data_IF_777067383153
#
_entry.id   IF_777067383153
#
_cell.length_a   1.000
_cell.length_b   1.000
_cell.length_c   1.000
_cell.angle_alpha   90.00
_cell.angle_beta   90.00
_cell.angle_gamma   90.00
#
_symmetry.space_group_name_H-M   'P 1'
#
loop_
_entity.id
_entity.type
_entity.pdbx_description
1 polymer ?
#
# COMPACT_ATOMS: atom_id res chain seq x y z
N UNK A 1 -6.54 -55.14 -49.18
CA UNK A 1 -6.72 -54.15 -48.36
C UNK A 1 -6.76 -53.36 -49.15
N UNK A 2 -7.86 -52.35 -48.71
CA UNK A 2 -7.27 -51.17 -50.14
C UNK A 2 -6.50 -50.34 -49.43
N UNK A 3 -5.39 -49.86 -50.14
CA UNK A 3 -4.58 -48.16 -49.89
C UNK A 3 -5.38 -47.54 -49.39
N UNK A 4 -6.75 -47.29 -49.80
CA UNK A 4 -7.36 -45.48 -49.21
C UNK A 4 -7.90 -45.90 -47.72
N UNK A 5 -7.80 -47.35 -47.03
CA UNK A 5 -8.17 -47.86 -45.94
C UNK A 5 -6.70 -47.40 -44.91
N UNK A 6 -6.41 -47.69 -45.36
CA UNK A 6 -4.44 -47.77 -45.00
C UNK A 6 -4.55 -46.00 -45.03
N UNK A 7 -4.58 -45.35 -45.44
CA UNK A 7 -4.36 -43.79 -45.50
C UNK A 7 -5.51 -43.47 -44.86
N UNK A 8 -6.52 -43.47 -44.80
CA UNK A 8 -7.89 -43.25 -43.83
C UNK A 8 -7.90 -43.09 -41.66
N UNK A 9 -6.56 -44.64 -41.75
CA UNK A 9 -6.45 -45.15 -40.28
C UNK A 9 -5.53 -44.81 -39.77
N UNK A 10 -3.99 -43.94 -40.71
CA UNK A 10 -2.97 -43.59 -40.38
C UNK A 10 -3.53 -41.61 -40.34
N UNK A 11 -4.10 -41.06 -40.84
CA UNK A 11 -4.76 -39.62 -40.89
C UNK A 11 -5.39 -40.23 -39.92
N UNK A 12 -6.33 -40.63 -39.08
CA UNK A 12 -7.05 -40.41 -37.62
C UNK A 12 -6.16 -40.81 -36.78
N UNK A 13 -4.79 -42.06 -36.60
CA UNK A 13 -3.72 -42.00 -35.91
C UNK A 13 -2.97 -40.19 -35.70
N UNK A 14 -2.44 -40.28 -36.87
CA UNK A 14 -2.02 -38.72 -36.69
C UNK A 14 -2.61 -37.44 -35.88
N UNK A 15 -3.90 -37.57 -36.12
CA UNK A 15 -5.04 -36.43 -35.47
C UNK A 15 -5.52 -37.12 -33.86
N UNK A 16 -5.20 -38.18 -33.48
CA UNK A 16 -5.29 -38.39 -32.27
C UNK A 16 -4.19 -37.97 -31.30
N UNK A 17 -2.67 -37.79 -32.45
CA UNK A 17 -1.50 -37.63 -31.60
C UNK A 17 -1.34 -36.32 -31.37
N UNK A 18 -2.04 -36.10 -32.09
CA UNK A 18 -1.67 -34.15 -32.15
C UNK A 18 -3.07 -33.79 -30.33
N UNK A 19 -3.38 -34.10 -30.41
CA UNK A 19 -4.71 -33.55 -29.61
C UNK A 19 -4.02 -34.09 -28.04
N UNK A 20 -2.92 -34.95 -27.99
CA UNK A 20 -1.91 -35.52 -26.60
C UNK A 20 -1.13 -34.46 -26.35
N UNK A 21 -0.55 -33.40 -27.33
CA UNK A 21 1.04 -32.87 -27.26
C UNK A 21 0.02 -31.37 -27.03
N UNK A 22 -1.17 -31.48 -26.44
CA UNK A 22 -1.66 -29.66 -26.16
C UNK A 22 -1.40 -29.63 -24.03
N UNK A 23 -1.41 -30.43 -23.67
CA UNK A 23 -1.19 -30.26 -21.97
C UNK A 23 0.24 -29.60 -21.89
N UNK A 24 0.24 -28.28 -22.14
CA UNK A 24 1.49 -27.35 -21.59
C UNK A 24 0.93 -27.31 -19.98
N UNK A 25 1.68 -27.65 -19.34
CA UNK A 25 0.99 -27.55 -17.69
C UNK A 25 0.99 -25.59 -17.57
N UNK A 26 -0.45 -25.41 -18.01
CA UNK A 26 -0.46 -24.08 -17.63
C UNK A 26 -0.19 -23.93 -15.98
N UNK A 27 0.56 -22.90 -15.90
CA UNK A 27 1.19 -23.15 -14.52
C UNK A 27 -0.04 -22.81 -13.87
N UNK A 28 -0.07 -22.80 -12.41
CA UNK A 28 -0.82 -22.21 -11.48
C UNK A 28 -1.26 -20.95 -10.99
N UNK A 29 -2.25 -20.13 -11.26
CA UNK A 29 -2.41 -18.51 -10.94
C UNK A 29 -2.82 -18.48 -9.83
N UNK A 30 -1.83 -17.48 -9.10
CA UNK A 30 -2.00 -16.18 -8.09
C UNK A 30 -2.43 -15.45 -8.34
N UNK A 31 -3.33 -14.50 -8.11
CA UNK A 31 -4.02 -13.06 -8.34
C UNK A 31 -3.48 -12.64 -6.76
N UNK A 32 -2.50 -11.40 -7.00
CA UNK A 32 -2.86 -10.56 -5.65
C UNK A 32 -3.31 -9.04 -5.97
N UNK A 33 -4.17 -8.37 -5.12
CA UNK A 33 -4.21 -6.86 -5.24
C UNK A 33 -3.66 -6.40 -4.38
N UNK A 34 -3.04 -5.06 -4.87
CA UNK A 34 -2.11 -4.43 -3.72
C UNK A 34 -2.29 -2.53 -3.96
N UNK A 35 -2.08 -2.17 -2.88
CA UNK A 35 -1.66 -0.80 -3.01
C UNK A 35 -0.60 -0.40 -2.58
N UNK A 36 0.25 -1.32 -2.67
CA UNK A 36 1.95 -1.05 -2.30
C UNK A 36 2.17 -0.01 -3.25
N UNK A 37 3.68 0.86 -3.38
CA UNK A 37 3.94 1.72 -4.23
C UNK A 37 5.12 0.93 -5.16
N UNK A 38 5.01 1.62 -6.37
CA UNK A 38 5.42 0.60 -7.53
C UNK A 38 7.36 0.11 -7.31
N UNK A 39 8.30 0.45 -6.36
CA UNK A 39 9.54 0.39 -5.83
C UNK A 39 9.28 -0.74 -5.29
N UNK A 40 8.64 -1.02 -4.45
CA UNK A 40 8.00 -2.12 -3.51
C UNK A 40 7.27 -3.56 -4.21
N UNK A 41 6.35 -3.01 -5.54
CA UNK A 41 5.80 -3.76 -6.21
C UNK A 41 6.74 -4.46 -6.93
N UNK A 42 7.55 -4.07 -7.30
CA UNK A 42 8.74 -4.52 -8.39
C UNK A 42 9.91 -5.23 -7.18
N UNK A 43 10.29 -5.12 -6.28
CA UNK A 43 10.95 -5.77 -5.47
C UNK A 43 10.44 -7.26 -5.05
N UNK A 44 8.27 -7.13 -4.82
CA UNK A 44 7.94 -8.06 -4.38
C UNK A 44 7.62 -9.42 -5.85
N UNK A 45 7.13 -8.40 -6.69
CA UNK A 45 7.16 -9.33 -7.95
C UNK A 45 8.65 -9.88 -8.34
N UNK A 46 9.36 -9.69 -8.41
CA UNK A 46 11.32 -9.88 -8.24
C UNK A 46 11.08 -11.11 -7.82
N UNK A 47 11.00 -10.87 -6.09
CA UNK A 47 11.05 -12.17 -4.94
C UNK A 47 10.34 -13.29 -5.52
N UNK A 48 8.80 -12.88 -5.58
CA UNK A 48 7.67 -13.85 -6.15
C UNK A 48 8.58 -14.77 -7.19
N UNK A 49 8.46 -14.59 -8.26
CA UNK A 49 9.08 -14.98 -9.84
C UNK A 49 10.13 -15.51 -9.17
N UNK A 50 11.31 -15.31 -8.22
CA UNK A 50 12.17 -16.17 -7.75
C UNK A 50 12.25 -17.23 -6.93
N UNK A 51 11.18 -17.23 -6.48
CA UNK A 51 10.86 -18.56 -5.30
C UNK A 51 9.81 -19.12 -5.48
N UNK A 52 9.03 -18.71 -6.80
CA UNK A 52 7.90 -19.43 -7.16
C UNK A 52 8.28 -20.01 -8.85
N UNK A 53 8.90 -20.16 -9.30
CA UNK A 53 9.20 -20.46 -11.17
C UNK A 53 7.78 -21.14 -11.19
N UNK A 54 7.07 -22.07 -11.21
CA UNK A 54 6.14 -23.01 -11.22
C UNK A 54 5.00 -22.66 -11.01
N UNK A 55 4.42 -21.44 -10.80
CA UNK A 55 3.33 -20.46 -10.47
C UNK A 55 3.53 -19.22 -11.54
N UNK A 56 2.01 -18.63 -11.48
CA UNK A 56 1.60 -17.55 -12.28
C UNK A 56 1.13 -16.79 -11.53
N UNK A 57 1.98 -15.86 -10.80
CA UNK A 57 1.61 -14.98 -9.73
C UNK A 57 1.57 -13.55 -10.72
N UNK A 58 -0.02 -12.57 -10.65
CA UNK A 58 -0.03 -11.45 -11.00
C UNK A 58 -0.50 -10.61 -9.99
N UNK A 59 0.21 -9.59 -9.98
CA UNK A 59 -0.05 -8.84 -8.47
C UNK A 59 -0.08 -7.36 -9.56
N UNK A 60 -1.90 -6.68 -9.40
CA UNK A 60 -2.69 -6.13 -9.91
C UNK A 60 -2.87 -4.81 -8.79
N UNK A 61 -2.19 -3.70 -9.02
CA UNK A 61 -2.41 -1.84 -8.54
C UNK A 61 -3.42 -2.10 -8.53
N UNK A 62 -3.79 -1.04 -7.77
CA UNK A 62 -4.68 0.00 -7.41
C UNK A 62 -4.52 1.11 -6.39
N UNK A 63 -5.18 2.18 -6.43
CA UNK A 63 -5.40 3.41 -5.25
C UNK A 63 -5.69 2.60 -3.94
N UNK A 64 -5.57 2.55 -2.79
CA UNK A 64 -5.69 2.10 -1.30
C UNK A 64 -7.32 2.39 -1.29
N UNK A 65 -8.40 3.42 -1.92
CA UNK A 65 -9.68 3.63 -1.53
C UNK A 65 -10.17 2.61 -2.85
N UNK A 66 -10.29 2.54 -4.66
CA UNK A 66 -10.02 1.62 -5.55
C UNK A 66 -10.04 0.41 -4.95
N UNK A 67 -8.85 -0.48 -4.25
CA UNK A 67 -8.73 -1.52 -4.06
C UNK A 67 -9.74 -2.22 -2.69
N UNK A 68 -9.99 -1.47 -2.02
CA UNK A 68 -10.91 -1.43 -0.77
C UNK A 68 -12.57 -1.86 -2.11
N UNK A 69 -13.02 -0.71 -2.22
CA UNK A 69 -13.56 -0.85 -3.26
C UNK A 69 -14.50 -1.82 -3.73
N UNK A 70 -12.56 -2.35 -5.27
CA UNK A 70 -13.67 -3.43 -5.47
C UNK A 70 -13.67 -4.56 -4.97
N UNK A 71 -12.79 -4.81 -3.75
CA UNK A 71 -12.72 -5.90 -2.88
C UNK A 71 -14.33 -6.31 -2.47
N UNK A 72 -14.77 -5.18 -2.34
CA UNK A 72 -16.31 -5.09 -1.39
C UNK A 72 -17.62 -5.21 -2.48
N UNK A 73 -16.54 -4.49 -3.71
CA UNK A 73 -18.57 -4.80 -4.67
C UNK A 73 -17.98 -5.95 -5.36
N UNK A 74 -16.84 -6.54 -5.02
CA UNK A 74 -16.66 -8.52 -5.60
C UNK A 74 -17.29 -9.24 -4.78
N UNK A 75 -16.78 -9.34 -3.82
CA UNK A 75 -17.47 -10.08 -2.59
C UNK A 75 -16.39 -11.30 -2.37
N UNK A 76 -17.60 -12.17 -2.20
CA UNK A 76 -17.59 -14.04 -1.99
C UNK A 76 -16.90 -14.06 -4.22
N UNK A 77 -17.05 -13.83 -4.96
CA UNK A 77 -17.08 -13.81 -6.06
C UNK A 77 -15.59 -13.18 -6.86
N UNK A 78 -14.90 -12.29 -6.12
CA UNK A 78 -13.68 -11.77 -6.79
C UNK A 78 -12.94 -12.66 -6.94
N UNK A 79 -12.09 -12.67 -8.03
CA UNK A 79 -10.81 -13.60 -8.64
C UNK A 79 -9.57 -13.14 -7.54
N UNK A 80 -9.39 -12.13 -7.17
CA UNK A 80 -8.00 -12.03 -6.28
C UNK A 80 -8.44 -13.14 -5.11
N UNK A 81 -6.67 -13.58 -5.27
CA UNK A 81 -6.65 -14.54 -3.86
C UNK A 81 -5.73 -13.99 -2.83
N UNK A 82 -5.11 -13.20 -2.86
CA UNK A 82 -4.87 -12.27 -1.56
C UNK A 82 -4.56 -10.76 -1.88
N UNK A 83 -5.37 -10.07 -0.96
CA UNK A 83 -4.62 -8.64 -0.29
C UNK A 83 -3.47 -8.60 0.34
N UNK A 84 -2.48 -7.68 -0.61
CA UNK A 84 -1.85 -7.29 0.19
C UNK A 84 -1.77 -5.64 0.39
N UNK A 85 -1.19 -4.75 1.17
CA UNK A 85 -1.17 -3.41 1.73
C UNK A 85 -2.10 -2.93 1.38
N UNK A 86 -3.43 -3.64 2.35
CA UNK A 86 -4.45 -2.38 2.50
C UNK A 86 -4.81 -2.48 3.95
N UNK A 87 -5.10 -1.05 3.86
CA UNK A 87 -5.27 -0.55 5.15
C UNK A 87 -6.59 -1.06 6.39
N UNK A 88 -5.78 -1.10 7.77
CA UNK A 88 -6.60 -1.79 8.62
C UNK A 88 -7.87 -1.58 8.43
N UNK A 89 -8.68 -0.48 8.50
CA UNK A 89 -10.11 -0.19 7.97
C UNK A 89 -11.21 -1.11 7.58
N UNK A 90 -9.88 -1.06 6.31
CA UNK A 90 -10.76 -1.73 4.95
C UNK A 90 -10.72 -3.39 4.85
N UNK A 91 -9.49 -3.84 5.85
CA UNK A 91 -9.44 -5.41 5.97
C UNK A 91 -10.24 -5.69 7.31
N UNK A 92 -10.44 -4.80 8.44
CA UNK A 92 -11.46 -4.91 9.20
C UNK A 92 -13.11 -5.12 8.89
N UNK A 93 -13.02 -4.45 7.94
CA UNK A 93 -14.12 -3.96 7.24
C UNK A 93 -14.84 -5.30 6.30
N UNK A 94 -13.52 -6.06 5.62
CA UNK A 94 -13.35 -7.41 4.83
C UNK A 94 -13.72 -8.92 5.72
N UNK A 95 -13.21 -8.30 6.90
CA UNK A 95 -13.02 -9.45 8.08
C UNK A 95 -15.00 -9.74 8.35
N UNK A 96 -15.69 -8.63 8.97
CA UNK A 96 -16.68 -8.57 9.51
C UNK A 96 -17.90 -8.88 8.54
N UNK A 97 -17.22 -9.15 7.32
CA UNK A 97 -18.11 -9.73 5.74
C UNK A 97 -18.10 -10.73 5.88
N UNK A 98 -17.11 -11.56 7.04
CA UNK A 98 -16.44 -12.63 6.93
C UNK A 98 -16.35 -13.23 5.13
N UNK A 99 -14.66 -12.40 4.33
CA UNK A 99 -14.97 -11.95 3.07
C UNK A 99 -13.30 -12.10 3.13
N UNK A 100 -12.47 -12.43 4.53
CA UNK A 100 -10.95 -13.13 4.70
C UNK A 100 -11.02 -14.21 5.31
N UNK A 101 -9.98 -14.89 4.91
CA UNK A 101 -9.57 -16.46 5.30
C UNK A 101 -9.21 -16.40 6.92
N UNK A 102 -9.54 -17.56 7.57
CA UNK A 102 -8.17 -17.52 9.32
C UNK A 102 -7.37 -18.55 9.06
N UNK A 103 -6.51 -17.30 9.26
CA UNK A 103 -4.72 -17.80 9.04
C UNK A 103 -3.80 -18.62 9.89
N UNK A 104 -4.41 -18.84 10.97
CA UNK A 104 -4.10 -20.04 12.31
C UNK A 104 -3.01 -20.83 11.85
N UNK A 105 -3.38 -21.64 10.93
CA UNK A 105 -3.12 -22.92 10.07
C UNK A 105 -1.97 -22.49 8.95
N UNK A 106 -1.94 -21.37 8.82
CA UNK A 106 -1.13 -21.19 7.78
C UNK A 106 0.06 -20.17 7.92
N UNK A 107 0.23 -19.63 8.71
CA UNK A 107 1.53 -18.86 9.37
C UNK A 107 1.30 -18.53 11.13
N UNK A 108 2.78 -18.23 11.36
CA UNK A 108 2.66 -18.25 12.87
C UNK A 108 2.08 -16.56 13.37
N UNK A 109 1.04 -16.01 13.43
CA UNK A 109 0.75 -14.96 13.42
C UNK A 109 0.67 -14.02 15.13
N UNK A 110 1.59 -15.35 16.34
CA UNK A 110 2.23 -14.49 17.50
C UNK A 110 3.10 -13.72 17.36
N UNK A 111 3.81 -13.73 16.17
CA UNK A 111 5.17 -13.18 16.17
C UNK A 111 5.11 -11.43 15.91
N UNK A 112 3.91 -11.53 15.37
CA UNK A 112 3.43 -10.03 15.44
C UNK A 112 3.09 -8.85 16.88
N UNK A 113 3.35 -8.01 16.92
CA UNK A 113 3.37 -6.96 18.25
C UNK A 113 1.59 -7.11 18.76
N UNK A 114 1.41 -7.05 19.92
CA UNK A 114 0.02 -7.03 20.04
C UNK A 114 -0.87 -5.79 19.49
N UNK A 115 -0.25 -4.57 19.50
CA UNK A 115 -0.77 -3.28 18.43
C UNK A 115 -1.07 -3.73 17.13
N UNK A 116 -0.63 -4.94 16.43
CA UNK A 116 -0.64 -4.84 15.28
C UNK A 116 -1.19 -6.06 14.77
N UNK A 117 -1.33 -6.99 15.76
CA UNK A 117 -2.46 -8.11 15.44
C UNK A 117 -3.60 -8.28 15.89
N UNK A 118 -4.59 -7.76 15.38
CA UNK A 118 -5.76 -7.27 15.40
C UNK A 118 -7.01 -8.25 15.16
N UNK A 119 -6.62 -9.49 14.16
CA UNK A 119 -7.49 -10.68 13.56
C UNK A 119 -6.38 -11.61 13.41
N UNK A 120 -7.60 -12.46 13.25
CA UNK A 120 -7.08 -14.15 13.02
C UNK A 120 -6.77 -13.86 11.63
N UNK A 121 -7.79 -12.96 11.09
CA UNK A 121 -7.96 -13.21 9.31
C UNK A 121 -7.28 -12.37 8.24
N UNK A 122 -6.17 -11.66 8.82
CA UNK A 122 -5.65 -10.76 8.25
C UNK A 122 -4.19 -10.39 9.63
N UNK A 123 -3.10 -10.41 8.95
CA UNK A 123 -1.55 -9.92 9.22
C UNK A 123 -1.32 -8.43 9.18
N UNK A 124 -0.11 -8.39 9.72
CA UNK A 124 0.24 -6.90 9.65
C UNK A 124 1.37 -7.36 8.65
N UNK A 125 1.64 -5.96 7.47
CA UNK A 125 2.31 -5.84 6.23
C UNK A 125 3.32 -4.69 7.33
N UNK A 126 3.18 -3.46 7.30
CA UNK A 126 3.75 -2.24 7.90
C UNK A 126 2.89 -1.54 8.78
N UNK A 127 3.57 -0.65 9.33
CA UNK A 127 3.37 0.65 9.54
C UNK A 127 3.79 1.69 8.90
N UNK A 128 3.28 2.75 7.89
CA UNK A 128 3.09 3.60 7.13
C UNK A 128 2.72 5.07 7.81
N UNK A 129 4.38 6.32 7.99
CA UNK A 129 3.93 7.07 8.60
C UNK A 129 3.76 8.11 7.66
N UNK A 130 3.42 9.38 7.40
CA UNK A 130 3.09 10.29 6.97
C UNK A 130 4.43 11.47 7.51
N UNK A 131 4.43 12.14 6.38
CA UNK A 131 6.09 13.43 6.63
C UNK A 131 5.36 14.83 6.07
N UNK A 132 5.86 15.65 6.06
CA UNK A 132 6.02 17.08 5.13
C UNK A 132 7.33 16.77 5.07
N UNK A 133 7.56 16.65 3.79
CA UNK A 133 8.64 16.59 2.83
C UNK A 133 8.69 17.83 1.97
N UNK A 134 10.02 18.30 1.71
CA UNK A 134 10.32 19.29 1.25
C UNK A 134 11.63 19.49 0.20
N UNK A 135 10.87 19.80 -1.02
CA UNK A 135 12.34 20.11 -1.70
C UNK A 135 13.35 21.14 -1.41
N UNK A 136 14.34 20.74 -0.93
CA UNK A 136 15.16 21.91 -0.77
C UNK A 136 15.94 22.98 -1.28
N UNK A 137 16.28 22.35 -2.67
CA UNK A 137 16.62 23.27 -3.76
C UNK A 137 15.57 24.29 -3.99
N UNK A 138 14.37 23.79 -4.83
CA UNK A 138 12.99 24.76 -5.06
C UNK A 138 12.64 25.78 -3.80
N UNK A 139 12.68 25.29 -2.29
CA UNK A 139 12.64 26.17 -1.80
C UNK A 139 13.52 27.39 -1.78
N UNK A 140 14.72 27.13 -1.28
CA UNK A 140 15.92 27.90 -1.97
C UNK A 140 15.83 28.70 -3.20
N UNK A 141 15.87 28.41 -4.51
CA UNK A 141 15.45 28.65 -5.78
C UNK A 141 14.41 29.91 -5.76
N UNK A 142 13.51 29.82 -5.07
CA UNK A 142 12.35 30.84 -4.75
C UNK A 142 12.79 31.48 -3.89
N UNK A 143 13.18 31.35 -3.18
CA UNK A 143 13.76 32.32 -1.77
C UNK A 143 12.86 32.05 -0.42
N UNK A 144 12.60 30.76 -0.25
CA UNK A 144 11.09 30.73 0.46
C UNK A 144 11.29 29.67 1.63
N UNK A 145 11.21 30.24 3.04
CA UNK A 145 11.94 29.39 4.09
C UNK A 145 11.44 28.06 4.48
N UNK A 146 11.78 27.64 5.34
CA UNK A 146 11.05 25.92 5.31
C UNK A 146 10.12 26.66 6.26
N UNK A 147 8.68 25.54 5.98
CA UNK A 147 7.81 26.05 6.99
C UNK A 147 7.99 24.79 8.66
N UNK A 148 7.52 24.99 9.98
CA UNK A 148 7.73 24.92 11.08
C UNK A 148 6.55 24.14 11.31
N UNK A 149 5.70 24.12 11.14
CA UNK A 149 3.94 24.10 11.66
C UNK A 149 3.24 24.43 10.05
N UNK A 150 2.00 23.26 10.78
CA UNK A 150 1.07 23.20 9.86
C UNK A 150 0.28 24.71 9.73
N UNK A 151 0.38 25.58 10.64
CA UNK A 151 -0.20 26.70 10.31
C UNK A 151 0.58 27.85 8.93
N UNK A 152 2.20 27.49 9.28
CA UNK A 152 2.98 27.45 8.21
C UNK A 152 2.30 27.54 6.70
N UNK A 153 1.88 26.27 6.73
CA UNK A 153 1.35 25.87 5.36
C UNK A 153 0.34 26.49 4.61
N UNK A 154 -0.13 28.07 5.40
CA UNK A 154 -1.18 28.55 4.98
C UNK A 154 -0.85 29.74 4.50
N UNK A 155 0.41 29.96 4.55
CA UNK A 155 0.77 31.57 4.35
C UNK A 155 0.77 31.38 2.67
N UNK A 156 0.60 32.49 2.17
CA UNK A 156 0.04 32.58 0.65
C UNK A 156 1.50 32.72 -0.08
N UNK A 157 3.08 32.53 0.73
CA UNK A 157 3.63 32.49 -0.13
C UNK A 157 4.14 31.28 -0.75
N UNK A 158 3.26 30.21 -0.30
CA UNK A 158 3.30 28.88 -0.67
C UNK A 158 2.24 28.73 -1.43
N UNK A 159 1.66 29.41 -1.70
CA UNK A 159 0.24 29.14 -3.49
C UNK A 159 1.13 28.25 -4.16
N UNK A 160 0.34 27.44 -4.64
CA UNK A 160 0.48 26.36 -5.75
C UNK A 160 1.91 25.67 -5.49
N UNK A 161 2.47 25.36 -4.07
CA UNK A 161 3.63 24.97 -4.24
C UNK A 161 3.57 23.70 -2.95
N UNK A 162 2.04 23.23 -2.75
CA UNK A 162 1.70 22.52 -1.98
C UNK A 162 1.35 21.10 -2.97
N UNK A 163 1.62 19.52 -2.53
CA UNK A 163 1.26 18.80 -2.92
C UNK A 163 0.63 17.92 -1.48
N UNK A 164 -0.54 17.35 -1.89
CA UNK A 164 -1.37 16.06 -1.06
C UNK A 164 -2.02 15.18 -1.57
N UNK A 165 -1.91 13.51 -0.85
CA UNK A 165 -2.84 12.84 -1.64
C UNK A 165 -4.22 13.50 -1.29
N UNK A 166 -5.16 12.86 -2.02
CA UNK A 166 -6.71 12.82 -1.79
C UNK A 166 -7.20 11.99 -0.67
N UNK A 167 -7.53 12.35 0.33
CA UNK A 167 -7.80 11.00 1.33
C UNK A 167 -9.02 10.50 1.17
N UNK A 168 -9.67 10.51 0.07
CA UNK A 168 -10.63 9.39 -0.49
C UNK A 168 -10.23 8.46 -1.23
N UNK A 169 -8.98 8.81 -2.06
CA UNK A 169 -8.29 7.40 -3.02
C UNK A 169 -7.43 7.04 -2.22
N UNK A 170 -6.45 8.02 -1.39
CA UNK A 170 -5.14 7.61 -0.54
C UNK A 170 -5.16 7.72 1.04
N UNK A 171 -4.94 6.43 1.41
CA UNK A 171 -4.37 5.79 3.05
C UNK A 171 -3.67 6.89 3.50
N UNK A 172 -2.86 7.71 2.49
CA UNK A 172 -2.03 8.66 2.97
C UNK A 172 -2.57 10.03 3.17
N UNK A 173 -3.56 10.22 2.33
CA UNK A 173 -4.14 11.57 2.69
C UNK A 173 -4.97 11.50 3.64
N UNK A 174 -5.85 10.24 3.78
CA UNK A 174 -6.61 9.97 5.34
C UNK A 174 -5.50 10.49 6.49
N UNK A 175 -4.66 9.52 6.45
CA UNK A 175 -4.24 9.57 7.42
C UNK A 175 -3.43 11.16 7.64
N UNK A 176 -3.29 11.83 7.19
CA UNK A 176 -3.34 13.62 7.23
C UNK A 176 -4.39 13.96 7.84
N UNK A 177 -5.80 13.66 7.30
CA UNK A 177 -6.85 14.05 7.30
C UNK A 177 -7.65 13.72 8.56
N UNK A 178 -7.30 12.65 9.41
CA UNK A 178 -7.30 11.87 10.48
C UNK A 178 -6.75 12.71 11.62
N UNK A 179 -5.53 12.54 11.40
CA UNK A 179 -4.37 13.18 12.25
C UNK A 179 -4.88 14.52 12.75
N UNK A 180 -5.15 15.50 11.89
CA UNK A 180 -5.86 17.08 11.94
C UNK A 180 -6.70 16.96 12.60
N UNK A 181 -7.83 16.41 12.50
CA UNK A 181 -9.09 16.23 13.03
C UNK A 181 -8.76 15.99 14.05
N UNK A 182 -8.00 15.09 14.71
CA UNK A 182 -7.83 14.30 16.20
C UNK A 182 -7.31 15.97 16.99
N UNK A 183 -6.05 16.62 16.41
CA UNK A 183 -5.04 17.14 17.03
C UNK A 183 -5.79 19.03 17.55
N UNK A 184 -6.63 18.92 16.47
CA UNK A 184 -7.49 20.24 16.05
C UNK A 184 -9.16 20.54 16.43
N UNK A 185 -9.68 19.13 16.88
CA UNK A 185 -10.75 19.14 16.43
C UNK A 185 -11.33 19.11 15.02
N UNK A 186 -12.30 18.89 15.19
CA UNK A 186 -13.36 18.21 13.67
C UNK A 186 -13.36 19.42 12.63
N UNK A 187 -14.23 20.35 13.26
CA UNK A 187 -14.83 21.69 12.60
C UNK A 187 -13.10 22.59 12.16
N UNK A 188 -11.98 23.13 13.28
CA UNK A 188 -11.28 23.36 12.63
C UNK A 188 -10.01 22.58 11.74
N UNK A 189 -10.23 21.18 11.85
CA UNK A 189 -9.38 20.64 10.92
C UNK A 189 -10.24 21.07 9.19
N UNK A 190 -11.53 20.92 9.03
CA UNK A 190 -12.03 21.03 7.91
C UNK A 190 -11.69 22.70 7.73
N UNK A 191 -11.98 23.59 8.42
CA UNK A 191 -11.42 24.94 8.33
C UNK A 191 -10.07 24.92 7.45
N UNK A 192 -9.14 24.26 8.30
CA UNK A 192 -7.81 24.09 7.90
C UNK A 192 -7.55 23.95 6.60
N UNK A 193 -8.10 22.63 5.92
CA UNK A 193 -7.80 21.55 4.71
C UNK A 193 -8.52 22.81 3.95
N UNK A 194 -9.64 23.90 4.13
CA UNK A 194 -10.19 24.61 2.92
C UNK A 194 -9.16 26.16 2.81
N UNK A 195 -8.98 26.56 3.70
CA UNK A 195 -7.31 27.42 3.63
C UNK A 195 -6.17 26.88 3.13
N UNK A 196 -5.84 25.88 3.31
CA UNK A 196 -4.74 25.00 2.71
C UNK A 196 -4.87 24.34 0.93
N UNK A 197 -5.87 24.23 0.49
CA UNK A 197 -6.42 24.21 -0.88
C UNK A 197 -6.10 25.39 -1.22
N UNK A 198 -6.10 26.44 -0.68
CA UNK A 198 -6.11 27.55 -1.96
C UNK A 198 -4.38 27.73 -2.25
N UNK A 199 -3.54 26.77 -1.15
CA UNK A 199 -2.10 26.53 -1.34
C UNK A 199 -1.94 25.49 -2.29
N UNK A 200 -2.68 24.26 -2.37
CA UNK A 200 -2.66 23.07 -2.83
C UNK A 200 -2.25 23.29 -4.38
N UNK A 201 -1.12 22.87 -5.21
CA UNK A 201 -1.02 22.77 -6.56
C UNK A 201 -1.95 21.81 -6.96
N UNK A 202 -1.89 19.91 -6.12
CA UNK A 202 -2.54 19.13 -6.77
C UNK A 202 -3.00 18.48 -5.26
N UNK A 203 -4.26 17.77 -5.71
CA UNK A 203 -4.68 16.85 -4.43
C UNK A 203 -4.43 15.38 -5.59
N UNK A 204 -3.29 14.18 -4.49
CA UNK A 204 -2.95 13.72 -6.25
C UNK A 204 -3.79 12.25 -5.44
N UNK A 205 -3.89 11.11 -6.28
CA UNK A 205 -4.61 9.90 -6.06
C UNK A 205 -3.27 8.92 -5.76
N UNK A 206 -2.72 8.94 -4.94
CA UNK A 206 -1.86 8.25 -4.36
C UNK A 206 -1.02 8.84 -3.48
N UNK A 207 -0.60 7.96 -2.60
CA UNK A 207 0.37 8.44 -1.52
C UNK A 207 2.02 8.86 -1.73
N UNK A 208 2.52 8.83 -2.58
CA UNK A 208 4.12 8.79 -3.39
C UNK A 208 3.80 10.11 -4.64
N UNK A 209 2.28 10.17 -4.95
CA UNK A 209 2.13 11.25 -5.72
C UNK A 209 2.50 12.73 -5.44
N UNK A 210 2.92 12.91 -4.26
CA UNK A 210 3.10 14.46 -3.42
C UNK A 210 5.16 14.31 -3.39
N UNK A 211 5.36 13.20 -3.28
CA UNK A 211 7.36 12.94 -3.77
C UNK A 211 7.49 13.16 -5.10
N UNK A 212 6.78 12.67 -6.05
CA UNK A 212 6.54 12.48 -7.25
C UNK A 212 6.61 14.08 -7.69
N UNK A 213 5.71 14.81 -7.43
CA UNK A 213 5.83 16.68 -7.29
C UNK A 213 7.08 17.31 -6.96
N UNK A 214 7.03 17.12 -5.81
CA UNK A 214 8.46 17.38 -6.03
C UNK A 214 9.76 17.47 -6.47
N UNK A 215 9.97 16.13 -6.79
CA UNK A 215 11.07 15.98 -7.57
C UNK A 215 10.89 16.24 -9.02
N UNK A 216 9.64 16.72 -9.70
CA UNK A 216 9.36 16.96 -10.65
C UNK A 216 9.52 18.35 -11.02
N UNK A 217 10.06 19.25 -9.93
CA UNK A 217 9.74 20.79 -9.38
C UNK A 217 8.77 21.28 -9.07
N UNK A 218 7.15 20.46 -9.52
CA UNK A 218 6.31 21.29 -9.28
C UNK A 218 5.34 21.67 -8.13
N UNK A 219 5.80 20.97 -6.47
CA UNK A 219 5.52 21.49 -5.75
C UNK A 219 7.25 21.76 -5.10
N UNK A 220 7.10 22.42 -3.65
CA UNK A 220 8.44 22.68 -2.99
C UNK A 220 7.86 21.96 -1.26
N UNK A 221 6.45 21.63 -1.33
CA UNK A 221 6.55 21.18 0.19
C UNK A 221 5.23 19.79 -0.42
N UNK A 222 5.96 18.68 -0.04
CA UNK A 222 5.04 17.33 0.09
C UNK A 222 4.05 17.20 1.47
N UNK A 223 3.13 16.75 1.68
CA UNK A 223 2.46 16.25 2.75
C UNK A 223 2.40 14.32 2.30
N UNK A 224 3.29 13.70 2.43
CA UNK A 224 3.73 12.61 1.75
C UNK A 224 4.42 11.31 2.91
N UNK A 225 4.11 10.24 1.91
CA UNK A 225 4.91 9.15 2.92
C UNK A 225 6.47 8.97 3.04
N UNK A 226 6.95 8.86 4.53
CA UNK A 226 8.45 9.23 4.92
C UNK A 226 8.83 8.42 4.68
N UNK A 227 8.60 6.61 4.03
CA UNK A 227 9.41 5.53 2.79
C UNK A 227 9.38 6.01 1.97
N UNK A 228 8.61 6.90 1.54
CA UNK A 228 8.97 7.16 -0.19
C UNK A 228 9.85 8.19 -0.69
N UNK A 229 9.68 9.18 0.39
CA UNK A 229 10.87 10.46 0.45
C UNK A 229 12.46 9.29 0.97
N UNK A 230 12.59 8.68 1.83
CA UNK A 230 13.75 7.97 2.42
C UNK A 230 14.29 7.42 0.71
N UNK A 231 13.19 6.44 -0.21
CA UNK A 231 13.88 5.45 -1.16
C UNK A 231 14.14 6.64 -2.09
N UNK A 232 13.31 7.64 -2.27
CA UNK A 232 14.50 8.62 -3.15
C UNK A 232 15.42 9.34 -2.74
N UNK A 233 16.04 9.41 -1.26
CA UNK A 233 17.01 10.12 -0.81
C UNK A 233 18.26 8.98 -1.08
N UNK A 234 17.89 7.89 -0.60
CA UNK A 234 18.84 6.33 -0.64
C UNK A 234 19.08 6.31 -2.06
N UNK A 235 17.93 6.06 -3.02
CA UNK A 235 18.31 5.79 -5.10
C UNK A 235 18.83 6.59 -5.41
N UNK A 236 18.25 7.97 -5.31
CA UNK A 236 18.83 9.21 -6.31
C UNK A 236 18.90 10.16 -5.72
N UNK A 237 19.45 10.32 -4.52
CA UNK A 237 20.11 11.50 -4.03
C UNK A 237 18.97 12.83 -4.08
N UNK A 238 17.89 12.57 -4.04
CA UNK A 238 16.78 13.74 -4.03
C UNK A 238 17.72 14.81 -3.50
N UNK A 239 17.30 15.99 -3.57
CA UNK A 239 17.03 16.80 -2.26
C UNK A 239 15.75 17.34 -1.38
N UNK A 240 15.92 16.25 -1.19
CA UNK A 240 14.43 16.31 0.15
C UNK A 240 15.17 16.28 1.52
N UNK A 241 14.05 16.76 2.18
CA UNK A 241 14.48 17.01 3.76
C UNK A 241 12.80 16.53 4.10
N UNK A 242 12.79 15.58 5.04
CA UNK A 242 12.13 15.11 5.88
C UNK A 242 11.48 15.78 7.42
N UNK A 243 10.12 16.49 8.08
CA UNK A 243 9.99 16.90 8.44
C UNK A 243 9.33 16.55 9.19
N UNK A 244 8.89 16.51 10.74
CA UNK A 244 7.64 16.02 11.55
C UNK A 244 7.19 17.51 12.31
N UNK A 245 5.86 18.03 12.51
CA UNK A 245 5.44 19.36 13.45
C UNK A 245 5.25 18.67 14.28
N UNK A 246 4.61 20.01 15.45
CA UNK A 246 4.40 19.23 16.51
C UNK A 246 3.22 18.01 16.94
N UNK A 247 2.20 18.03 16.12
CA UNK A 247 1.47 17.43 16.47
C UNK A 247 1.60 16.13 15.63
N UNK A 248 2.82 15.42 15.64
CA UNK A 248 3.16 14.08 15.56
C UNK A 248 2.65 13.41 13.99
N UNK A 249 3.74 12.57 13.71
CA UNK A 249 3.66 11.91 11.81
C UNK A 249 2.11 10.68 12.23
N UNK A 250 1.65 11.53 11.22
CA UNK A 250 -0.05 10.66 11.19
C UNK A 250 0.69 9.35 10.49
N UNK A 251 -0.37 8.15 11.26
CA UNK A 251 0.56 7.22 10.53
C UNK A 251 -1.23 6.09 10.31
N UNK A 252 -0.84 4.84 9.73
CA UNK A 252 -1.39 3.94 9.37
C UNK A 252 -1.05 2.50 9.49
N UNK A 253 -1.79 1.03 10.23
CA UNK A 253 -1.53 -0.07 9.72
C UNK A 253 -1.90 -0.32 8.39
N UNK A 254 -1.19 -1.32 7.74
CA UNK A 254 -1.40 -2.36 6.47
C UNK A 254 -1.14 -3.40 6.86
N UNK A 255 -1.74 -4.25 5.79
CA UNK A 255 -2.23 -5.94 5.90
C UNK A 255 -1.98 -6.34 4.84
N UNK A 256 -1.89 -7.97 4.81
CA UNK A 256 -2.02 -8.82 4.15
C UNK A 256 -3.17 -9.83 4.75
N UNK A 257 -3.96 -9.99 3.74
CA UNK A 257 -5.03 -11.65 3.97
C UNK A 257 -4.95 -12.16 2.90
N UNK A 258 -5.52 -13.26 3.17
CA UNK A 258 -6.41 -14.16 2.16
C UNK A 258 -7.56 -13.78 1.62
N UNK A 259 -8.21 -14.22 0.36
CA UNK A 259 -9.79 -13.88 0.65
C UNK A 259 -10.45 -15.80 0.48
N UNK A 260 -11.50 -15.81 1.80
CA UNK A 260 -12.23 -16.51 1.86
C UNK A 260 -12.48 -17.69 0.61
N UNK A 261 -12.25 -18.61 1.28
CA UNK A 261 -12.46 -20.33 0.08
C UNK A 261 -11.24 -20.16 -0.53
N UNK A 262 -9.89 -18.99 -0.94
CA UNK A 262 -8.85 -19.22 -2.10
C UNK A 262 -7.84 -19.78 -0.83
N UNK A 263 -8.32 -20.05 0.39
CA UNK A 263 -6.81 -20.98 1.27
C UNK A 263 -7.03 -22.35 1.12
N UNK A 264 -7.79 -22.65 0.21
CA UNK A 264 -7.66 -24.11 -0.10
C UNK A 264 -7.04 -24.61 -1.25
N UNK A 265 -6.30 -23.34 -1.93
CA UNK A 265 -5.20 -23.67 -3.39
C UNK A 265 -3.72 -23.34 -2.36
N UNK A 266 -3.14 -24.74 -2.68
CA UNK A 266 -1.66 -24.75 -2.01
C UNK A 266 -0.86 -23.61 -2.41
N UNK A 267 -1.00 -23.52 -3.68
CA UNK A 267 0.14 -22.30 -4.75
C UNK A 267 -0.49 -21.04 -3.82
N UNK A 268 -1.80 -20.72 -3.11
CA UNK A 268 -1.94 -19.07 -2.66
C UNK A 268 -1.22 -19.33 -1.00
N UNK A 269 -1.60 -20.63 -0.52
CA UNK A 269 -0.63 -20.62 0.83
C UNK A 269 0.52 -20.48 0.84
N UNK A 270 0.95 -20.98 0.46
CA UNK A 270 2.56 -21.28 -0.37
C UNK A 270 3.11 -19.60 -0.23
N UNK A 271 2.67 -19.33 -1.12
CA UNK A 271 2.72 -17.77 -1.93
C UNK A 271 2.44 -16.56 -0.32
N UNK A 272 1.45 -16.99 -0.06
CA UNK A 272 0.65 -16.18 1.00
C UNK A 272 1.76 -16.72 2.52
N UNK A 273 2.50 -17.69 2.60
CA UNK A 273 3.58 -17.80 3.65
C UNK A 273 4.40 -17.38 3.76
N UNK A 274 5.09 -17.00 2.18
CA UNK A 274 6.13 -16.59 2.35
C UNK A 274 6.14 -15.02 2.27
N UNK A 275 5.08 -14.53 1.82
CA UNK A 275 4.88 -12.95 2.06
C UNK A 275 5.09 -13.11 3.33
N UNK A 276 4.18 -13.47 4.10
CA UNK A 276 3.88 -12.93 5.66
C UNK A 276 5.05 -13.32 6.66
N UNK A 277 5.99 -14.51 6.08
CA UNK A 277 7.00 -14.97 6.79
C UNK A 277 8.63 -14.53 6.50
N UNK A 278 8.72 -14.37 5.08
CA UNK A 278 9.84 -14.22 4.29
C UNK A 278 10.10 -12.37 3.95
N UNK A 279 9.20 -12.28 2.94
CA UNK A 279 9.08 -10.55 2.49
C UNK A 279 8.71 -10.11 3.48
N UNK A 280 7.74 -9.73 4.46
CA UNK A 280 7.80 -9.05 5.50
C UNK A 280 8.67 -8.14 6.28
N UNK A 281 9.42 -9.18 6.28
CA UNK A 281 10.98 -9.16 7.23
C UNK A 281 12.25 -8.29 6.40
N UNK A 282 12.15 -8.77 4.64
CA UNK A 282 12.86 -8.30 3.57
C UNK A 282 12.13 -6.92 3.28
N UNK A 283 10.84 -6.30 3.95
CA UNK A 283 10.55 -5.00 4.13
C UNK A 283 10.27 -3.93 4.93
N UNK A 284 10.75 -4.98 5.70
CA UNK A 284 11.10 -4.06 6.91
C UNK A 284 12.59 -3.81 7.10
N UNK A 285 13.80 -4.54 6.86
CA UNK A 285 14.75 -4.38 6.73
C UNK A 285 15.11 -3.52 5.43
N UNK A 286 14.24 -3.58 4.19
CA UNK A 286 14.66 -2.27 2.93
C UNK A 286 14.09 -1.11 2.57
N UNK A 287 13.21 -0.96 3.35
CA UNK A 287 11.91 0.18 3.36
C UNK A 287 11.41 0.67 4.42
N UNK A 288 10.68 0.07 5.30
CA UNK A 288 9.99 0.49 6.61
C UNK A 288 10.45 -0.18 7.97
N UNK A 289 11.58 0.88 8.76
CA UNK A 289 11.80 -0.31 9.83
C UNK A 289 10.90 0.11 10.93
N UNK A 290 9.64 0.22 10.78
CA UNK A 290 8.81 -0.07 12.09
C UNK A 290 8.70 -1.55 12.76
N UNK A 291 8.16 -1.40 13.52
CA UNK A 291 8.54 -2.32 14.56
C UNK A 291 6.81 -2.85 14.70
N UNK A 292 6.69 -4.08 13.32
CA UNK A 292 5.37 -5.13 13.55
C UNK A 292 5.69 -6.38 14.06
N UNK A 293 7.17 -6.64 14.47
CA UNK A 293 7.15 -8.07 14.72
C UNK A 293 8.00 -8.07 16.61
N UNK A 294 7.66 -8.68 17.54
CA UNK A 294 7.79 -8.27 18.97
C UNK A 294 8.77 -8.39 18.85
N UNK A 295 10.39 -9.70 17.96
CA UNK A 295 11.68 -9.73 18.46
C UNK A 295 12.43 -9.53 17.21
N UNK A 296 12.28 -8.45 16.78
CA UNK A 296 12.73 -8.06 15.91
C UNK A 296 13.21 -6.71 15.36
N UNK A 297 14.08 -5.93 15.19
CA UNK A 297 14.32 -4.58 14.94
C UNK A 297 15.06 -4.89 13.98
N UNK A 298 14.88 -3.09 13.00
CA UNK A 298 15.20 -3.01 11.86
C UNK A 298 15.64 -1.52 11.69
N UNK A 299 16.86 -1.48 10.57
CA UNK A 299 17.25 0.00 10.04
C UNK A 299 17.31 0.24 9.23
N UNK A 300 16.80 1.00 8.43
CA UNK A 300 17.09 1.90 7.31
C UNK A 300 17.80 3.25 6.81
N UNK A 301 18.90 3.40 6.18
CA UNK A 301 19.73 4.63 6.30
C UNK A 301 18.87 5.61 5.60
N UNK A 302 18.90 6.64 6.25
CA UNK A 302 18.36 8.15 6.26
C UNK A 302 16.53 7.82 6.88
N UNK A 303 16.03 6.69 7.29
CA UNK A 303 15.06 6.34 7.90
C UNK A 303 14.81 7.84 9.39
N UNK A 304 13.87 8.31 9.14
CA UNK A 304 13.94 9.21 10.82
C UNK A 304 14.07 7.81 12.37
N UNK A 305 14.76 8.48 12.95
CA UNK A 305 14.45 7.87 14.45
C UNK A 305 13.75 8.67 15.21
N UNK A 306 13.49 8.06 16.27
CA UNK A 306 12.59 8.51 17.53
C UNK A 306 10.75 9.19 17.04
N UNK A 307 10.51 8.86 15.92
CA UNK A 307 9.11 9.62 15.43
C UNK A 307 8.28 9.66 16.44
N UNK A 308 8.02 10.95 16.67
CA UNK A 308 6.60 10.94 17.43
C UNK A 308 5.19 10.94 16.42
N UNK A 309 4.24 9.97 17.02
CA UNK A 309 3.36 9.52 15.95
C UNK A 309 2.19 10.81 16.92
N UNK A 310 1.18 11.00 15.89
CA UNK A 310 0.05 11.09 16.69
C UNK A 310 -0.80 10.43 16.83
N UNK A 311 -1.90 10.78 17.33
CA UNK A 311 -3.11 9.77 18.05
C UNK A 311 -4.04 9.54 16.85
N UNK A 312 -3.80 8.34 16.20
CA UNK A 312 -4.45 7.67 15.24
C UNK A 312 -5.41 6.43 16.10
N UNK A 313 -5.73 6.83 17.35
CA UNK A 313 -6.59 5.45 17.73
C UNK A 313 -8.17 5.18 17.52
N UNK A 314 -8.92 6.02 16.80
CA UNK A 314 -10.62 6.17 16.64
C UNK A 314 -10.10 5.99 14.60
N UNK A 315 -8.89 5.50 14.09
CA UNK A 315 -8.79 4.71 12.68
C UNK A 315 -9.70 3.56 12.72
N UNK A 316 -10.56 3.98 12.64
CA UNK A 316 -12.07 2.87 12.17
C UNK A 316 -12.43 3.10 11.24
N UNK A 317 -13.40 1.87 10.34
CA UNK A 317 -14.20 2.15 9.29
C UNK A 317 -15.25 3.03 9.09
N UNK A 318 -15.98 3.12 10.30
CA UNK A 318 -16.85 4.05 10.54
C UNK A 318 -16.42 5.79 10.47
N UNK A 319 -15.42 5.85 11.17
CA UNK A 319 -14.69 7.27 11.69
C UNK A 319 -14.14 7.53 9.91
N UNK A 320 -13.79 6.42 9.31
CA UNK A 320 -13.04 6.63 7.79
C UNK A 320 -14.36 7.73 6.67
N UNK A 321 -15.12 6.81 7.03
CA UNK A 321 -16.39 6.95 6.35
C UNK A 321 -16.92 8.52 6.38
N UNK A 322 -17.37 8.65 7.32
CA UNK A 322 -18.05 9.56 8.18
C UNK A 322 -17.00 10.62 7.29
N UNK A 323 -16.10 11.10 7.87
CA UNK A 323 -14.99 12.44 7.27
C UNK A 323 -14.88 12.41 5.83
N UNK A 324 -14.97 11.05 5.32
CA UNK A 324 -15.49 10.67 3.95
C UNK A 324 -16.42 11.86 3.12
N UNK A 325 -17.55 11.70 3.72
CA UNK A 325 -18.73 12.17 3.65
C UNK A 325 -18.60 13.91 3.45
N UNK A 326 -17.51 14.57 4.46
CA UNK A 326 -17.01 15.70 4.71
C UNK A 326 -16.18 16.30 3.88
N UNK A 327 -15.77 15.43 3.51
CA UNK A 327 -14.54 15.92 2.29
C UNK A 327 -14.98 16.18 1.20
N UNK A 328 -14.59 17.36 0.74
CA UNK A 328 -15.05 17.96 -0.72
C UNK A 328 -14.01 17.80 -1.93
N UNK A 329 -12.54 18.08 -1.96
CA UNK A 329 -11.72 18.29 -2.76
C UNK A 329 -11.32 16.67 -3.49
#
# INVERSE_FOLDING_TARGET
MNIKKILSVMLCAFLTLSLLAGCGNSKEKVLIYTSIEDYVLEDLQQCLNEKFPDYNIVIEYMSTGDHAAKLMTEGKNTECDITYDLEYPYLSKLDSKNLLANLKDITDISVFTDDASLSECYIPHCRNGGAIILNTELLKEKNLPEPTSYADLLDSKYKGLISMPNPKSSGTGYMFLLSLVNSMGEDKAFEYFDKLSENVFQFTSSGSGPVNALLQGEAAIGLGMTSNAVEKINQENAPLKILFFEEGSPYSMYGQAIIEGKQKRNCVKQVFKYMAEEYSVRYCEKFVPEQIFKDKTFEVENYPTNIKYADMSNNTPEEKERLFAKWKY
#
